data_IF_850455104599
#
_entry.id   IF_850455104599
#
_cell.length_a   1.000
_cell.length_b   1.000
_cell.length_c   1.000
_cell.angle_alpha   90.00
_cell.angle_beta   90.00
_cell.angle_gamma   90.00
#
_symmetry.space_group_name_H-M   'P 1'
#
loop_
_entity.id
_entity.type
_entity.pdbx_description
1 polymer ?
#
# COMPACT_ATOMS: atom_id res chain seq x y z
N UNK A 1 5.86 7.65 6.80
CA UNK A 1 6.22 9.26 7.12
C UNK A 1 6.48 9.14 8.95
N UNK A 2 7.85 9.37 9.75
CA UNK A 2 7.93 9.90 10.61
C UNK A 2 7.18 11.27 11.52
N UNK A 3 6.19 11.56 11.69
CA UNK A 3 6.24 12.89 12.68
C UNK A 3 6.54 12.65 13.97
N UNK A 4 7.09 13.99 13.99
CA UNK A 4 7.95 14.17 15.13
C UNK A 4 7.47 15.53 16.36
N UNK A 5 6.30 14.81 17.17
CA UNK A 5 6.17 15.74 18.18
C UNK A 5 5.80 15.48 19.79
N UNK A 6 6.31 15.90 20.54
CA UNK A 6 7.15 15.84 21.74
C UNK A 6 7.98 14.43 22.06
N UNK A 7 8.67 13.83 21.64
CA UNK A 7 9.19 12.76 21.63
C UNK A 7 9.11 11.55 21.07
N UNK A 8 7.77 11.13 20.54
CA UNK A 8 7.08 10.48 20.08
C UNK A 8 7.28 10.15 18.43
N UNK A 9 7.79 9.12 17.75
CA UNK A 9 7.75 8.74 16.06
C UNK A 9 7.22 7.99 16.01
N UNK A 10 6.17 7.98 15.47
CA UNK A 10 5.21 7.07 14.55
C UNK A 10 5.45 6.47 13.38
N UNK A 11 5.49 5.33 13.16
CA UNK A 11 5.90 4.44 11.88
C UNK A 11 5.15 3.91 10.99
N UNK A 12 3.89 4.23 10.53
CA UNK A 12 3.31 3.89 9.57
C UNK A 12 3.78 2.55 8.19
N UNK A 13 3.75 1.35 8.17
CA UNK A 13 4.35 0.47 7.76
C UNK A 13 2.69 -0.37 6.93
N UNK A 14 2.50 -0.12 5.76
CA UNK A 14 1.46 -0.51 4.87
C UNK A 14 2.17 -2.47 4.71
N UNK A 15 0.88 -2.86 4.36
CA UNK A 15 1.28 -4.53 3.96
C UNK A 15 0.66 -4.31 2.94
N UNK A 16 0.87 -5.03 1.96
CA UNK A 16 -0.34 -5.63 0.81
C UNK A 16 -0.19 -6.81 0.09
N UNK A 17 -1.20 -7.68 0.05
CA UNK A 17 -1.61 -8.73 0.13
C UNK A 17 -2.54 -8.62 -1.64
N UNK A 18 -1.76 -9.31 -2.32
CA UNK A 18 -2.77 -9.57 -3.51
C UNK A 18 -2.90 -11.48 -4.03
N UNK A 19 -3.99 -10.74 -4.86
CA UNK A 19 -4.84 -12.37 -4.91
C UNK A 19 -5.37 -12.08 -6.15
N UNK A 20 -5.34 -13.32 -6.99
CA UNK A 20 -5.47 -13.31 -8.51
C UNK A 20 -5.82 -14.75 -9.06
N UNK A 21 -6.40 -15.15 -9.76
CA UNK A 21 -6.58 -16.05 -10.83
C UNK A 21 -5.93 -16.44 -11.67
N UNK A 22 -4.93 -15.53 -12.43
CA UNK A 22 -4.50 -15.55 -13.25
C UNK A 22 -2.73 -16.68 -13.03
N UNK A 23 -2.39 -17.26 -14.40
CA UNK A 23 -1.32 -18.28 -14.06
C UNK A 23 -0.19 -17.82 -13.24
N UNK A 24 -0.02 -18.88 -12.03
CA UNK A 24 1.58 -18.44 -11.78
C UNK A 24 2.59 -18.17 -12.39
N UNK A 25 2.87 -18.29 -13.72
CA UNK A 25 3.98 -18.34 -14.49
C UNK A 25 4.39 -16.61 -15.12
N UNK A 26 5.53 -16.17 -15.06
CA UNK A 26 5.97 -14.92 -15.40
C UNK A 26 7.24 -15.06 -14.58
N UNK A 27 8.13 -13.93 -15.11
CA UNK A 27 9.42 -13.24 -14.74
C UNK A 27 8.83 -12.40 -13.25
N UNK A 28 10.35 -12.11 -12.20
CA UNK A 28 10.00 -11.75 -11.20
C UNK A 28 9.68 -10.09 -11.00
N UNK A 29 9.56 -9.91 -9.79
CA UNK A 29 8.56 -8.35 -9.48
C UNK A 29 9.83 -7.58 -9.45
N UNK A 30 10.79 -8.13 -9.08
CA UNK A 30 12.30 -7.06 -9.27
C UNK A 30 12.70 -6.34 -11.28
N UNK A 31 11.59 -6.94 -11.45
CA UNK A 31 11.46 -6.70 -13.44
C UNK A 31 10.85 -5.05 -13.20
N UNK A 32 10.18 -4.65 -12.06
CA UNK A 32 8.92 -3.38 -12.38
C UNK A 32 9.80 -2.34 -13.07
N UNK A 33 11.06 -1.88 -13.03
CA UNK A 33 11.76 -0.91 -14.01
C UNK A 33 11.89 -1.13 -15.39
N UNK A 34 11.66 -2.15 -16.03
CA UNK A 34 11.97 -2.62 -17.02
C UNK A 34 10.50 -2.94 -17.47
N UNK A 35 9.53 -2.78 -17.00
CA UNK A 35 7.98 -3.47 -17.54
C UNK A 35 7.20 -2.24 -17.86
N UNK A 36 6.32 -1.95 -18.33
CA UNK A 36 5.13 -1.39 -18.32
C UNK A 36 3.95 -1.32 -17.79
N UNK A 37 3.49 -0.87 -16.98
CA UNK A 37 2.37 -1.04 -16.08
C UNK A 37 0.96 -1.08 -16.84
N UNK A 38 0.08 -1.66 -16.53
CA UNK A 38 -1.37 -1.53 -16.62
C UNK A 38 -1.70 -0.70 -15.43
N UNK A 39 -2.33 0.81 -15.85
CA UNK A 39 -3.29 1.59 -14.77
C UNK A 39 -4.63 0.81 -15.34
N UNK A 40 -5.31 0.12 -13.66
CA UNK A 40 -6.55 -0.12 -14.17
C UNK A 40 -7.88 1.00 -14.16
N UNK A 41 -8.72 0.27 -15.07
CA UNK A 41 -9.65 1.59 -15.12
C UNK A 41 -10.60 2.15 -14.58
N UNK A 42 -10.79 1.05 -13.56
CA UNK A 42 -12.03 1.24 -11.93
C UNK A 42 -11.41 0.67 -10.90
N UNK A 43 -10.99 1.90 -10.12
CA UNK A 43 -10.40 1.36 -8.62
C UNK A 43 -11.67 1.43 -7.54
N UNK A 44 -12.60 0.24 -7.22
CA UNK A 44 -13.17 0.34 -6.23
C UNK A 44 -12.80 0.05 -4.55
N UNK A 45 -12.95 1.19 -4.14
CA UNK A 45 -12.28 0.97 -2.70
C UNK A 45 -13.25 0.44 -1.39
N UNK A 46 -13.11 -0.86 -1.19
CA UNK A 46 -14.63 -1.43 -0.42
C UNK A 46 -14.13 -0.83 0.96
N UNK A 47 -13.02 -0.33 1.50
CA UNK A 47 -13.11 0.10 3.08
C UNK A 47 -12.04 0.68 3.39
N UNK A 48 -11.56 2.08 3.45
CA UNK A 48 -10.73 3.15 3.72
C UNK A 48 -10.73 2.68 5.55
N UNK A 49 -9.91 1.66 5.61
CA UNK A 49 -9.73 1.77 7.01
C UNK A 49 -8.69 2.97 7.93
N UNK A 50 -9.08 3.30 9.13
CA UNK A 50 -8.56 4.10 10.10
C UNK A 50 -7.71 3.35 11.58
N UNK A 51 -6.69 3.67 11.10
CA UNK A 51 -6.04 3.51 12.55
C UNK A 51 -5.91 4.44 13.75
N UNK A 52 -6.45 3.90 14.93
CA UNK A 52 -6.14 5.07 15.90
C UNK A 52 -4.97 4.58 17.08
N UNK A 53 -3.94 5.34 17.35
CA UNK A 53 -2.90 4.44 17.81
C UNK A 53 -3.14 5.68 19.06
N UNK A 54 -3.39 5.23 20.18
CA UNK A 54 -3.21 5.73 21.72
C UNK A 54 -1.71 5.47 22.39
N UNK A 55 -1.08 6.43 22.58
CA UNK A 55 0.36 7.38 23.13
C UNK A 55 0.18 7.92 24.45
N UNK A 56 0.20 7.21 25.38
CA UNK A 56 0.29 8.36 26.49
C UNK A 56 -1.28 8.84 26.37
N UNK A 57 -1.33 10.09 26.93
CA UNK A 57 -2.29 10.86 26.39
C UNK A 57 -2.59 11.75 25.34
N UNK A 58 -2.01 10.91 24.38
CA UNK A 58 -2.39 11.77 23.01
C UNK A 58 -3.01 11.04 21.45
N UNK A 59 -4.01 11.24 21.23
CA UNK A 59 -4.31 10.00 20.06
C UNK A 59 -4.10 10.59 18.82
N UNK A 60 -3.51 9.68 18.20
CA UNK A 60 -2.55 9.91 16.70
C UNK A 60 -3.41 8.53 15.93
N UNK A 61 -4.36 9.33 15.04
CA UNK A 61 -5.26 8.60 13.72
C UNK A 61 -4.25 9.10 12.41
N UNK A 62 -4.32 7.90 12.04
CA UNK A 62 -3.51 7.58 10.47
C UNK A 62 -5.06 6.82 9.69
N UNK A 63 -5.06 7.96 8.92
CA UNK A 63 -5.68 7.75 7.12
C UNK A 63 -4.71 7.19 6.26
N UNK A 64 -5.04 5.84 5.78
CA UNK A 64 -4.18 5.98 4.41
C UNK A 64 -5.58 6.70 3.35
N UNK A 65 -4.74 6.96 2.29
CA UNK A 65 -5.69 7.08 0.93
C UNK A 65 -5.36 6.58 -0.17
N UNK A 66 -5.11 5.72 -1.00
CA UNK A 66 -4.98 5.20 -2.00
C UNK A 66 -4.73 6.18 -3.14
N UNK A 67 -3.52 6.48 -3.68
CA UNK A 67 -3.28 7.79 -5.24
C UNK A 67 -2.86 7.10 -6.26
N UNK A 68 -2.81 5.70 -6.46
CA UNK A 68 -2.58 4.88 -7.46
C UNK A 68 -2.70 3.44 -7.40
N UNK A 69 -2.67 2.59 -8.31
CA UNK A 69 -2.62 1.37 -8.43
C UNK A 69 -1.85 1.44 -9.91
N UNK A 70 -0.64 0.63 -9.70
CA UNK A 70 -0.11 -0.13 -10.92
C UNK A 70 0.04 -1.47 -11.17
N UNK A 71 -0.34 -2.17 -11.92
CA UNK A 71 -0.66 -3.30 -12.00
C UNK A 71 0.38 -4.00 -13.35
N UNK A 72 1.42 -4.64 -13.18
CA UNK A 72 1.95 -5.70 -14.15
C UNK A 72 1.84 -6.90 -14.16
N UNK A 73 0.78 -7.11 -15.02
CA UNK A 73 0.38 -7.95 -15.19
C UNK A 73 1.15 -9.79 -15.89
N UNK A 74 2.44 -8.72 -16.58
CA UNK A 74 2.85 -10.35 -16.83
C UNK A 74 4.45 -10.89 -15.33
N UNK A 75 4.70 -10.07 -14.60
CA UNK A 75 5.56 -10.29 -13.59
C UNK A 75 4.87 -11.24 -12.33
N UNK A 76 5.46 -11.99 -11.52
CA UNK A 76 5.29 -12.49 -10.41
C UNK A 76 5.51 -12.34 -9.18
N UNK A 77 5.42 -12.73 -8.14
CA UNK A 77 5.81 -12.49 -7.08
C UNK A 77 5.99 -13.92 -6.26
N UNK A 78 7.09 -14.51 -5.33
CA UNK A 78 7.03 -15.25 -4.90
C UNK A 78 5.82 -16.72 -4.79
N UNK A 79 5.06 -16.10 -4.86
CA UNK A 79 3.35 -16.72 -4.56
C UNK A 79 3.08 -16.89 -5.85
N UNK A 80 3.32 -16.72 -7.10
CA UNK A 80 2.45 -16.26 -8.18
C UNK A 80 1.52 -15.50 -8.70
N UNK A 81 1.56 -14.48 -7.99
CA UNK A 81 0.27 -13.64 -8.03
C UNK A 81 1.17 -12.34 -9.43
N UNK A 82 0.44 -11.82 -9.89
CA UNK A 82 0.75 -10.43 -10.47
C UNK A 82 1.35 -9.27 -9.94
N UNK A 83 2.27 -8.34 -10.32
CA UNK A 83 2.96 -7.88 -9.05
C UNK A 83 1.65 -6.52 -9.20
N UNK A 84 1.70 -5.97 -8.21
CA UNK A 84 0.76 -4.53 -8.22
C UNK A 84 1.66 -3.75 -6.89
N UNK A 85 1.84 -2.37 -7.46
CA UNK A 85 2.67 -1.23 -6.85
C UNK A 85 0.97 -0.82 -6.64
N UNK A 86 0.89 -0.14 -4.89
CA UNK A 86 0.08 0.68 -4.83
C UNK A 86 1.19 1.78 -4.07
N UNK A 87 0.24 2.87 -4.64
CA UNK A 87 0.84 4.19 -3.72
C UNK A 87 0.01 5.07 -2.86
N UNK A 88 -0.01 5.45 -1.74
CA UNK A 88 -0.92 5.84 -1.16
C UNK A 88 -0.34 6.85 0.12
N UNK A 89 -1.15 7.92 0.45
CA UNK A 89 -0.45 9.10 1.31
C UNK A 89 -1.19 8.44 2.91
N UNK A 90 -0.59 9.16 4.00
CA UNK A 90 -1.02 8.85 5.26
C UNK A 90 -1.56 10.49 4.87
N UNK A 91 -2.80 10.38 5.80
CA UNK A 91 -3.39 11.69 6.48
C UNK A 91 -3.21 11.25 8.13
N UNK A 92 -2.58 12.34 8.73
CA UNK A 92 -1.87 12.06 9.84
C UNK A 92 -2.86 13.38 10.82
N UNK A 93 -3.62 12.64 11.81
CA UNK A 93 -4.11 13.68 12.61
C UNK A 93 -3.44 13.42 14.47
N UNK A 94 -2.66 14.70 15.09
CA UNK A 94 -2.77 14.10 16.53
C UNK A 94 -3.73 14.80 17.37
N UNK A 95 -3.92 14.79 18.22
CA UNK A 95 -5.12 15.04 19.63
C UNK A 95 -4.15 14.60 21.15
#
# INVERSE_FOLDING_TARGET
MKIQEDGYNVSVMGVLAVESDKSKMGPQCNMMGSSNPVVPSDIEVLDEGVVIIQADNKEVTVKPKITSVLVYPELRDNLGYPCVRVSWIHLTNVK
#
